data_IF_173291053543
#
_entry.id   IF_173291053543
#
_cell.length_a   1.000
_cell.length_b   1.000
_cell.length_c   1.000
_cell.angle_alpha   90.00
_cell.angle_beta   90.00
_cell.angle_gamma   90.00
#
_symmetry.space_group_name_H-M   'P 1'
#
loop_
_entity.id
_entity.type
_entity.pdbx_description
1 polymer ?
#
# COMPACT_ATOMS: atom_id res chain seq x y z
N UNK A 1 20.96 7.24 36.83
CA UNK A 1 21.32 6.43 35.81
C UNK A 1 20.33 6.05 35.18
N UNK A 2 19.81 4.93 35.58
CA UNK A 2 18.59 4.15 34.43
C UNK A 2 17.12 4.74 34.18
N UNK A 3 16.93 6.21 34.96
CA UNK A 3 15.69 6.74 34.62
C UNK A 3 15.78 7.54 33.24
N UNK A 4 17.75 8.19 32.76
CA UNK A 4 18.13 9.03 32.44
C UNK A 4 18.06 8.18 31.20
N UNK A 5 18.62 6.96 30.87
CA UNK A 5 18.91 6.00 29.91
C UNK A 5 17.28 5.58 29.30
N UNK A 6 16.33 5.40 30.27
CA UNK A 6 14.82 5.16 29.60
C UNK A 6 14.35 6.54 28.76
N UNK A 7 14.18 7.44 29.16
CA UNK A 7 14.26 9.01 28.82
C UNK A 7 14.92 9.28 27.45
N UNK A 8 16.33 8.78 27.46
CA UNK A 8 17.22 8.88 25.87
C UNK A 8 16.42 8.22 24.88
N UNK A 9 16.16 6.86 25.30
CA UNK A 9 15.79 5.60 24.17
C UNK A 9 14.22 6.10 23.83
N UNK A 10 13.46 6.72 24.86
CA UNK A 10 11.94 7.14 24.82
C UNK A 10 12.00 7.98 23.65
N UNK A 11 13.32 9.14 24.07
CA UNK A 11 13.54 10.33 23.04
C UNK A 11 14.11 10.17 22.01
N UNK A 12 14.89 8.95 21.53
CA UNK A 12 15.00 8.49 20.26
C UNK A 12 14.18 7.92 19.25
N UNK A 13 13.57 6.94 19.94
CA UNK A 13 12.23 5.90 19.57
C UNK A 13 10.99 7.53 18.82
N UNK A 14 10.54 8.48 19.77
CA UNK A 14 9.82 9.22 19.01
C UNK A 14 10.45 10.52 18.00
N UNK A 15 12.08 10.71 18.14
CA UNK A 15 12.03 11.14 17.37
C UNK A 15 12.55 10.22 16.15
N UNK A 16 12.64 9.08 16.01
CA UNK A 16 12.63 8.10 14.73
C UNK A 16 11.16 7.64 13.76
N UNK A 17 10.01 7.83 15.03
CA UNK A 17 8.67 7.81 14.34
C UNK A 17 8.68 9.74 13.71
N UNK A 18 8.82 10.10 14.06
CA UNK A 18 8.53 11.63 13.93
C UNK A 18 9.45 11.58 12.06
N UNK A 19 10.74 11.16 12.09
CA UNK A 19 11.25 11.02 10.97
C UNK A 19 11.11 10.14 9.81
N UNK A 20 10.23 9.42 9.81
CA UNK A 20 9.16 8.33 8.83
C UNK A 20 8.43 8.96 8.72
N UNK A 21 7.66 9.79 9.36
CA UNK A 21 6.18 10.28 8.45
C UNK A 21 6.27 11.04 7.35
N UNK A 22 5.49 10.96 6.55
CA UNK A 22 5.34 11.48 5.54
C UNK A 22 5.45 13.41 5.15
N UNK A 23 5.82 13.59 4.97
CA UNK A 23 5.94 15.61 4.44
C UNK A 23 7.55 15.95 4.60
N UNK A 24 9.12 14.77 4.40
CA UNK A 24 10.11 15.23 4.05
C UNK A 24 10.69 14.70 2.70
N UNK A 25 9.95 15.26 1.39
CA UNK A 25 10.51 15.48 0.38
C UNK A 25 11.29 14.28 0.18
N UNK A 26 11.52 12.76 0.48
CA UNK A 26 12.70 11.75 -0.25
C UNK A 26 12.52 12.12 -1.12
N UNK A 27 14.46 12.66 -1.80
CA UNK A 27 15.20 12.18 -2.99
C UNK A 27 14.87 11.12 -3.95
N UNK A 28 13.70 11.48 -4.74
CA UNK A 28 13.77 10.18 -5.46
C UNK A 28 14.49 10.13 -6.22
N UNK A 29 15.26 8.88 -6.11
CA UNK A 29 16.44 8.43 -7.52
C UNK A 29 15.97 8.28 -8.54
N UNK A 30 15.85 9.16 -9.57
CA UNK A 30 15.65 9.03 -10.65
C UNK A 30 16.38 7.85 -11.54
N UNK A 31 15.38 6.85 -11.57
CA UNK A 31 16.24 5.36 -12.25
C UNK A 31 15.01 5.16 -13.77
N UNK A 32 15.80 4.65 -14.56
CA UNK A 32 14.54 4.62 -15.87
C UNK A 32 13.54 3.35 -15.87
N UNK A 33 13.87 2.73 -14.76
CA UNK A 33 12.34 1.95 -14.67
C UNK A 33 12.46 2.20 -12.97
N UNK A 34 10.72 1.85 -12.59
CA UNK A 34 10.52 1.85 -10.53
C UNK A 34 9.63 0.76 -10.52
N UNK A 35 9.85 -0.01 -9.77
CA UNK A 35 9.21 -1.16 -9.30
C UNK A 35 7.83 -0.78 -8.71
N UNK A 36 6.98 -1.32 -9.28
CA UNK A 36 5.67 -0.95 -8.81
C UNK A 36 4.76 -2.16 -7.58
N UNK A 37 4.07 -2.33 -6.57
CA UNK A 37 3.41 -2.79 -5.65
C UNK A 37 2.00 -2.22 -5.99
N UNK A 38 1.08 -2.99 -5.91
CA UNK A 38 -0.51 -2.88 -6.22
C UNK A 38 -1.15 -4.01 -5.42
N UNK A 39 -1.83 -3.31 -3.87
CA UNK A 39 -2.50 -4.12 -3.31
C UNK A 39 -4.27 -4.44 -3.90
N UNK A 40 -4.50 -5.45 -4.41
CA UNK A 40 -5.48 -5.83 -4.37
C UNK A 40 -6.93 -5.91 -3.95
N UNK A 41 -7.89 -5.14 -3.66
CA UNK A 41 -8.92 -5.05 -2.61
C UNK A 41 -9.93 -6.15 -3.48
N UNK A 42 -10.10 -7.19 -2.51
CA UNK A 42 -11.12 -8.02 -2.81
C UNK A 42 -12.70 -7.48 -3.84
N UNK A 43 -13.05 -7.62 -4.54
CA UNK A 43 -14.33 -7.26 -5.27
C UNK A 43 -14.26 -6.35 -6.41
N UNK A 44 -14.74 -4.71 -5.93
CA UNK A 44 -14.45 -4.00 -6.86
C UNK A 44 -13.70 -3.26 -6.62
N UNK A 45 -12.77 -2.79 -5.56
CA UNK A 45 -11.44 -2.16 -5.45
C UNK A 45 -10.05 -2.87 -6.16
N UNK A 46 -10.40 -4.49 -6.52
CA UNK A 46 -9.49 -5.07 -7.69
C UNK A 46 -9.45 -4.47 -9.11
N UNK A 47 -10.70 -4.16 -9.11
CA UNK A 47 -11.51 -3.72 -10.67
C UNK A 47 -11.29 -2.12 -10.55
N UNK A 48 -11.06 -1.47 -9.81
CA UNK A 48 -10.66 0.21 -9.65
C UNK A 48 -9.03 -0.33 -9.80
N UNK A 49 -8.75 -0.78 -8.85
CA UNK A 49 -7.08 -0.92 -9.21
C UNK A 49 -6.09 -1.18 -9.86
N UNK A 50 -6.74 -2.48 -11.18
CA UNK A 50 -6.57 -3.06 -12.11
C UNK A 50 -6.43 -1.82 -13.58
N UNK A 51 -7.74 -1.41 -13.47
CA UNK A 51 -7.81 -0.68 -14.71
C UNK A 51 -7.21 0.85 -14.43
N UNK A 52 -6.40 1.23 -13.16
CA UNK A 52 -5.54 2.08 -13.16
C UNK A 52 -4.24 1.96 -13.33
N UNK A 53 -3.77 0.40 -13.16
CA UNK A 53 -2.48 -0.03 -13.58
C UNK A 53 -2.44 -0.36 -14.95
N UNK A 54 -4.09 -0.61 -15.38
CA UNK A 54 -3.93 -1.01 -16.81
C UNK A 54 -3.41 0.39 -18.10
N UNK A 55 -3.21 1.47 -17.61
CA UNK A 55 -3.19 2.74 -18.04
C UNK A 55 -2.00 3.16 -17.87
N UNK A 56 -0.99 2.74 -16.97
CA UNK A 56 0.28 2.83 -16.92
C UNK A 56 1.30 2.35 -17.65
N UNK A 57 2.62 2.65 -17.90
CA UNK A 57 3.70 2.19 -18.76
C UNK A 57 4.01 1.01 -18.03
N UNK A 58 4.48 0.03 -18.61
CA UNK A 58 4.80 -1.14 -18.30
C UNK A 58 5.81 -1.49 -18.63
N UNK A 59 6.99 -0.29 -18.95
CA UNK A 59 8.05 -0.72 -19.13
C UNK A 59 8.77 0.53 -18.33
N UNK A 60 8.26 1.25 -18.39
CA UNK A 60 8.87 2.19 -17.25
C UNK A 60 8.72 1.51 -15.68
N UNK A 61 7.21 1.02 -15.16
CA UNK A 61 7.18 0.47 -14.00
C UNK A 61 6.94 -1.11 -13.63
N UNK A 62 8.49 -1.71 -14.08
CA UNK A 62 9.06 -2.65 -13.89
C UNK A 62 9.36 -3.24 -12.46
N UNK A 63 9.93 -4.00 -12.13
CA UNK A 63 8.62 -5.46 -12.31
C UNK A 63 7.31 -4.84 -11.53
N UNK A 64 6.30 -5.39 -11.67
CA UNK A 64 5.32 -5.34 -10.94
C UNK A 64 4.82 -6.17 -9.79
N UNK A 65 4.49 -5.75 -8.59
CA UNK A 65 4.19 -6.77 -7.45
C UNK A 65 2.78 -6.78 -7.28
N UNK A 66 1.91 -7.72 -7.14
CA UNK A 66 0.35 -7.27 -6.77
C UNK A 66 0.45 -8.28 -5.62
N UNK A 67 -0.42 -7.94 -4.53
CA UNK A 67 -0.61 -8.25 -3.31
C UNK A 67 -2.00 -8.44 -2.94
N UNK A 68 -2.38 -9.60 -2.95
CA UNK A 68 -3.82 -10.04 -2.51
C UNK A 68 -4.32 -10.50 -1.60
N UNK A 69 -5.26 -10.98 -1.19
CA UNK A 69 -5.72 -11.85 0.30
C UNK A 69 -5.74 -13.06 0.08
N UNK A 70 -5.62 -13.37 1.32
CA UNK A 70 -6.28 -14.85 0.88
C UNK A 70 -7.57 -15.29 0.99
N UNK A 71 -7.77 -16.43 -0.41
CA UNK A 71 -8.94 -16.83 -0.51
C UNK A 71 -10.00 -15.71 -1.73
N UNK A 72 -8.83 -14.63 -2.21
CA UNK A 72 -9.72 -13.73 -3.22
C UNK A 72 -8.47 -14.39 -4.67
N UNK A 73 -9.08 -15.41 -5.23
CA UNK A 73 -8.41 -16.66 -6.98
C UNK A 73 -8.75 -15.50 -7.53
N UNK A 74 -9.95 -14.92 -7.55
CA UNK A 74 -10.57 -14.29 -8.78
C UNK A 74 -9.50 -12.63 -8.91
N UNK A 75 -8.88 -11.94 -8.05
CA UNK A 75 -8.63 -11.27 -8.28
C UNK A 75 -6.65 -11.29 -8.69
N UNK A 76 -6.25 -12.76 -8.19
CA UNK A 76 -4.90 -12.91 -8.63
C UNK A 76 -5.12 -12.96 -10.17
N UNK A 77 -6.55 -14.18 -10.64
CA UNK A 77 -6.40 -14.39 -12.05
C UNK A 77 -6.70 -12.96 -12.77
N UNK A 78 -7.49 -12.04 -12.42
CA UNK A 78 -6.96 -10.82 -13.57
C UNK A 78 -6.22 -10.11 -13.55
N UNK A 79 -5.44 -9.70 -12.64
CA UNK A 79 -4.07 -9.36 -12.63
C UNK A 79 -2.98 -10.37 -13.47
N UNK A 80 -3.15 -11.81 -13.32
CA UNK A 80 -2.61 -12.75 -14.45
C UNK A 80 -3.00 -12.16 -16.20
N UNK A 81 -4.33 -12.04 -16.43
CA UNK A 81 -5.13 -11.49 -17.39
C UNK A 81 -4.49 -10.49 -18.51
N UNK A 82 -4.37 -9.26 -16.96
CA UNK A 82 -3.74 -7.43 -17.93
C UNK A 82 -2.58 -7.92 -17.76
N UNK A 83 -1.69 -8.56 -16.94
CA UNK A 83 0.06 -8.92 -17.51
C UNK A 83 0.10 -8.91 -19.24
N UNK A 84 -0.48 -10.86 -18.58
CA UNK A 84 -0.95 -11.37 -20.39
C UNK A 84 -1.35 -10.54 -21.42
N UNK A 85 -2.23 -9.95 -21.13
CA UNK A 85 -2.77 -9.01 -21.95
C UNK A 85 -1.65 -7.78 -22.88
N UNK A 86 -0.99 -7.59 -21.67
CA UNK A 86 0.31 -6.25 -22.05
C UNK A 86 1.34 -6.89 -22.38
N UNK A 87 1.86 -8.31 -22.45
CA UNK A 87 2.96 -9.04 -22.57
C UNK A 87 3.11 -8.70 -24.26
N UNK A 88 4.40 -8.38 -24.79
CA UNK A 88 4.75 -8.42 -26.09
C UNK A 88 6.11 -9.72 -25.86
N UNK A 89 6.34 -10.37 -27.45
CA UNK A 89 7.43 -10.93 -27.46
C UNK A 89 8.70 -10.19 -27.31
N UNK A 90 8.49 -9.19 -26.79
CA UNK A 90 10.09 -8.48 -26.78
C UNK A 90 10.19 -7.46 -25.10
N UNK A 91 8.61 -7.29 -24.67
CA UNK A 91 8.92 -7.06 -23.22
C UNK A 91 7.88 -8.31 -22.57
N UNK A 92 8.88 -9.41 -21.87
CA UNK A 92 7.83 -10.34 -21.41
C UNK A 92 7.24 -9.98 -19.88
N UNK A 93 6.33 -10.68 -19.59
CA UNK A 93 5.23 -9.88 -18.09
C UNK A 93 6.86 -10.21 -17.24
N UNK A 94 6.73 -9.18 -16.39
CA UNK A 94 7.90 -9.74 -15.24
C UNK A 94 6.94 -9.06 -13.96
N UNK A 95 6.26 -9.58 -13.51
CA UNK A 95 5.45 -9.52 -12.52
C UNK A 95 5.72 -10.65 -11.20
N UNK A 96 5.20 -10.29 -9.82
CA UNK A 96 4.99 -11.19 -8.96
C UNK A 96 4.04 -11.14 -8.70
N UNK A 97 3.08 -12.61 -7.88
CA UNK A 97 2.06 -12.14 -6.84
C UNK A 97 2.46 -12.71 -5.18
N UNK A 98 1.81 -11.93 -4.91
CA UNK A 98 2.38 -12.02 -3.22
C UNK A 98 0.52 -12.44 -2.70
N UNK A 99 0.50 -13.45 -1.65
CA UNK A 99 -0.91 -13.67 -1.23
C UNK A 99 -0.61 -12.88 0.51
N UNK A 100 -1.15 -12.30 0.79
CA UNK A 100 -1.62 -12.14 2.68
C UNK A 100 -2.98 -12.26 2.81
N UNK A 101 -2.66 -12.74 4.22
CA UNK A 101 -3.93 -13.30 5.26
C UNK A 101 -5.04 -11.79 5.51
N UNK A 102 -6.19 -11.89 5.24
CA UNK A 102 -7.24 -11.18 5.47
C UNK A 102 -6.54 -10.64 6.53
N UNK A 103 -6.47 -9.56 7.25
CA UNK A 103 -7.16 -8.41 8.64
C UNK A 103 -8.15 -9.30 9.22
N UNK A 104 -9.63 -9.13 8.12
CA UNK A 104 -10.58 -9.51 9.09
C UNK A 104 -11.21 -10.57 7.97
N UNK A 105 -12.21 -11.31 8.20
CA UNK A 105 -12.74 -12.16 7.46
C UNK A 105 -13.96 -11.50 7.52
N UNK A 106 -14.74 -12.12 6.19
CA UNK A 106 -16.23 -11.62 5.71
C UNK A 106 -17.17 -12.11 7.09
N UNK A 107 -18.32 -11.66 7.78
CA UNK A 107 -19.23 -11.60 9.15
C UNK A 107 -18.69 -11.28 10.38
N UNK A 108 -16.70 -11.54 10.21
CA UNK A 108 -15.97 -11.56 11.65
C UNK A 108 -16.39 -10.00 12.32
N UNK A 109 -16.65 -10.60 13.80
CA UNK A 109 -17.37 -9.50 14.42
C UNK A 109 -15.77 -8.21 14.96
N UNK A 110 -15.64 -7.05 15.51
CA UNK A 110 -14.70 -6.22 15.44
C UNK A 110 -13.65 -6.91 16.59
N UNK A 111 -14.36 -7.92 17.94
CA UNK A 111 -13.82 -8.24 18.76
C UNK A 111 -12.90 -9.20 18.31
N UNK A 112 -12.83 -10.23 17.77
CA UNK A 112 -12.07 -11.31 16.90
C UNK A 112 -11.59 -10.86 16.34
N UNK A 113 -11.60 -9.76 15.75
CA UNK A 113 -10.86 -8.96 14.73
C UNK A 113 -9.20 -8.98 14.85
N UNK A 114 -9.53 -8.65 16.18
CA UNK A 114 -7.60 -8.48 16.61
C UNK A 114 -6.43 -9.47 16.60
N UNK A 115 -6.54 -10.57 16.54
CA UNK A 115 -5.57 -11.71 16.68
C UNK A 115 -5.54 -11.62 15.11
N UNK A 116 -6.75 -11.81 14.30
CA UNK A 116 -6.49 -12.20 12.78
C UNK A 116 -5.87 -10.80 11.98
N UNK A 117 -6.16 -9.37 12.23
CA UNK A 117 -5.45 -8.77 12.42
C UNK A 117 -3.95 -9.16 12.58
N UNK A 118 -3.49 -9.13 14.00
CA UNK A 118 -1.84 -9.16 14.36
C UNK A 118 -1.36 -10.40 13.39
N UNK A 119 -2.26 -11.83 13.09
CA UNK A 119 -1.40 -12.72 12.39
C UNK A 119 -1.23 -12.40 10.76
N UNK A 120 -1.80 -10.95 10.03
CA UNK A 120 -1.71 -10.48 8.84
C UNK A 120 -0.79 -9.64 8.61
N UNK A 121 -0.74 -8.92 10.05
CA UNK A 121 0.41 -7.73 10.06
C UNK A 121 1.61 -8.56 10.47
N UNK A 122 2.05 -9.64 11.12
CA UNK A 122 3.01 -10.59 11.39
C UNK A 122 3.88 -10.83 9.55
N UNK A 123 2.59 -11.61 8.83
CA UNK A 123 2.69 -12.24 7.76
C UNK A 123 3.30 -11.15 6.74
N UNK A 124 2.56 -9.49 6.57
CA UNK A 124 2.67 -8.97 5.83
C UNK A 124 4.49 -7.96 6.19
N UNK A 125 4.79 -7.88 7.58
CA UNK A 125 5.93 -7.37 7.73
C UNK A 125 7.00 -8.59 7.42
N UNK A 126 6.71 -10.10 7.58
CA UNK A 126 7.95 -10.77 6.86
C UNK A 126 7.77 -10.90 5.58
N UNK A 127 7.22 -10.69 4.69
CA UNK A 127 7.02 -10.59 3.31
C UNK A 127 7.60 -8.90 2.76
N UNK A 128 7.01 -8.38 3.42
CA UNK A 128 7.76 -6.68 2.93
C UNK A 128 9.18 -6.32 3.11
N UNK A 129 9.83 -7.09 4.64
CA UNK A 129 10.27 -6.33 5.39
C UNK A 129 11.77 -7.79 5.27
N UNK A 130 11.34 -8.80 4.93
CA UNK A 130 12.48 -10.27 5.45
C UNK A 130 12.09 -11.07 3.97
N UNK A 131 11.61 -11.47 3.74
CA UNK A 131 11.78 -12.11 2.07
C UNK A 131 11.88 -11.62 1.46
N UNK A 132 12.63 -10.20 1.26
CA UNK A 132 12.76 -9.18 -0.04
C UNK A 132 13.98 -9.45 -0.03
N UNK A 133 15.07 -9.32 0.27
CA UNK A 133 16.21 -9.02 0.72
C UNK A 133 16.74 -8.28 -0.24
N UNK A 134 15.87 -7.09 -0.94
CA UNK A 134 15.90 -5.90 -1.56
C UNK A 134 14.98 -5.25 -1.34
N UNK A 135 14.72 -4.02 -1.95
CA UNK A 135 13.54 -3.06 -2.14
C UNK A 135 11.84 -3.68 -2.72
N UNK A 136 11.48 -4.31 -1.70
CA UNK A 136 9.79 -4.63 -1.68
C UNK A 136 9.36 -4.03 -2.93
N UNK A 137 9.65 -2.88 -3.20
CA UNK A 137 8.90 -1.92 -4.61
C UNK A 137 9.78 -0.21 -4.36
N UNK A 138 9.77 0.21 -5.49
CA UNK A 138 9.66 1.40 -5.13
C UNK A 138 8.39 2.50 -4.78
N UNK A 139 7.45 2.09 -5.10
CA UNK A 139 6.04 2.62 -4.64
C UNK A 139 5.02 1.25 -4.43
N UNK A 140 3.97 1.81 -3.24
CA UNK A 140 3.20 0.87 -3.07
C UNK A 140 1.79 1.72 -3.25
N UNK A 141 0.83 0.99 -4.38
CA UNK A 141 -0.44 1.75 -4.32
C UNK A 141 -1.44 0.68 -3.70
N UNK A 142 -2.59 1.42 -2.85
CA UNK A 142 -3.46 1.25 -1.51
C UNK A 142 -4.96 1.60 -1.98
N UNK A 143 -5.88 0.43 -2.50
CA UNK A 143 -6.73 0.58 -2.48
C UNK A 143 -7.76 0.06 -1.82
N UNK A 144 -8.93 -0.12 -1.22
CA UNK A 144 -9.89 -0.66 -0.86
C UNK A 144 -9.56 -0.75 0.98
N UNK A 145 -10.32 -1.74 1.84
CA UNK A 145 -10.45 -2.27 2.80
C UNK A 145 -9.85 -2.40 4.09
N UNK A 146 -9.52 -2.55 5.07
CA UNK A 146 -8.64 -2.88 6.72
C UNK A 146 -7.43 -3.77 6.05
N UNK A 147 -7.38 -4.26 5.41
CA UNK A 147 -5.99 -5.29 4.34
C UNK A 147 -4.72 -4.03 4.44
N UNK A 148 -5.68 -3.26 3.53
CA UNK A 148 -4.44 -1.82 2.90
C UNK A 148 -3.94 -1.78 4.09
N UNK A 149 -4.31 -0.90 5.51
CA UNK A 149 -3.88 -0.64 6.55
C UNK A 149 -2.65 -1.33 7.17
N UNK A 150 -2.83 -2.65 7.63
CA UNK A 150 -2.42 -3.50 7.83
C UNK A 150 -0.62 -3.63 7.02
N UNK A 151 -0.94 -3.43 6.32
CA UNK A 151 0.29 -3.23 4.59
C UNK A 151 1.12 -1.98 4.87
N UNK A 152 0.45 -1.05 5.43
CA UNK A 152 0.63 0.67 5.52
C UNK A 152 1.87 0.18 6.91
N UNK A 153 1.10 -0.18 8.07
CA UNK A 153 2.09 -0.61 9.28
C UNK A 153 3.03 -1.61 8.83
N UNK A 154 3.28 -2.60 8.10
CA UNK A 154 4.45 -3.51 7.58
C UNK A 154 5.42 -2.79 6.96
N UNK A 155 5.07 -1.53 6.00
CA UNK A 155 6.21 -0.73 5.48
C UNK A 155 6.38 0.64 6.60
N UNK A 156 5.57 0.88 7.44
CA UNK A 156 6.42 1.56 8.93
C UNK A 156 6.93 1.41 9.26
N UNK A 157 6.79 -0.02 9.56
CA UNK A 157 8.15 -0.78 10.67
C UNK A 157 9.42 -1.20 9.77
N UNK A 158 9.13 -1.62 8.48
CA UNK A 158 10.26 -1.13 7.58
C UNK A 158 11.11 0.33 7.74
N UNK A 159 10.53 1.29 7.70
CA UNK A 159 10.53 2.38 7.84
C UNK A 159 11.26 2.18 9.17
N UNK A 160 10.45 2.03 9.86
CA UNK A 160 11.28 2.49 11.41
C UNK A 160 13.09 1.31 11.79
N UNK A 161 12.88 0.03 11.07
CA UNK A 161 13.52 -0.60 11.42
C UNK A 161 14.80 0.02 10.54
N UNK A 162 15.20 1.08 9.26
CA UNK A 162 16.03 1.24 8.70
C UNK A 162 16.06 1.08 7.34
N UNK A 163 14.92 0.23 6.83
CA UNK A 163 15.17 -1.02 5.99
C UNK A 163 14.55 -0.15 4.63
N UNK A 164 14.86 -0.52 3.35
CA UNK A 164 14.42 0.01 2.03
C UNK A 164 12.58 -0.28 2.29
N UNK A 165 11.63 1.09 1.79
CA UNK A 165 10.24 0.93 2.18
C UNK A 165 9.74 1.66 1.15
N UNK A 166 9.08 1.26 0.17
CA UNK A 166 8.51 1.97 -0.84
C UNK A 166 7.55 3.37 -0.43
N UNK A 167 7.25 4.09 -1.51
CA UNK A 167 6.73 5.53 -1.30
C UNK A 167 4.86 5.01 -1.38
N UNK A 168 4.45 4.92 -0.14
CA UNK A 168 2.77 4.62 -0.36
C UNK A 168 1.77 5.79 -0.39
N UNK A 169 1.32 5.04 -1.93
CA UNK A 169 0.20 6.00 -2.63
C UNK A 169 -1.14 5.52 -2.10
N UNK A 170 -2.23 6.35 -1.57
CA UNK A 170 -3.07 5.52 -1.04
C UNK A 170 -4.26 6.13 -2.27
N UNK A 171 -5.10 5.40 -2.92
CA UNK A 171 -6.16 6.09 -3.98
C UNK A 171 -7.59 5.63 -3.30
N UNK A 172 -8.29 6.61 -2.67
CA UNK A 172 -9.92 6.52 -2.49
C UNK A 172 -10.58 6.17 -3.53
N UNK A 173 -11.93 5.23 -3.05
CA UNK A 173 -12.18 4.08 -3.67
C UNK A 173 -13.46 5.40 -4.49
N UNK A 174 -13.37 4.89 -6.02
CA UNK A 174 -14.39 5.76 -6.81
C UNK A 174 -16.19 6.00 -6.02
N UNK A 175 -16.38 4.80 -5.44
CA UNK A 175 -17.69 4.58 -4.94
C UNK A 175 -17.92 5.60 -3.23
N UNK A 176 -16.59 6.25 -2.90
CA UNK A 176 -16.79 7.38 -2.04
C UNK A 176 -16.87 8.58 -2.59
N UNK A 177 -18.15 8.65 -2.79
CA UNK A 177 -18.21 10.58 -3.29
C UNK A 177 -18.09 11.08 -2.64
N UNK A 178 -19.12 11.29 -1.06
CA UNK A 178 -19.59 12.32 -0.50
C UNK A 178 -18.37 12.43 0.71
N UNK A 179 -18.06 11.19 1.37
CA UNK A 179 -16.91 11.09 2.26
C UNK A 179 -15.86 10.06 2.55
N UNK A 180 -14.75 10.01 3.19
CA UNK A 180 -13.90 9.07 3.03
C UNK A 180 -14.23 8.11 4.17
N UNK A 181 -13.56 6.96 3.44
CA UNK A 181 -13.48 5.57 4.05
C UNK A 181 -12.80 5.62 4.98
N UNK A 182 -13.24 4.20 5.85
CA UNK A 182 -12.88 4.31 7.41
C UNK A 182 -11.23 4.00 6.88
N UNK A 183 -10.79 3.15 6.13
CA UNK A 183 -9.61 3.34 5.47
C UNK A 183 -9.23 4.77 5.64
N UNK A 184 -9.37 5.08 4.42
CA UNK A 184 -8.87 6.78 3.97
C UNK A 184 -8.81 7.67 4.77
N UNK A 185 -9.42 7.79 5.97
CA UNK A 185 -9.32 8.35 7.34
C UNK A 185 -8.43 8.16 8.15
N UNK A 186 -7.91 6.63 8.23
CA UNK A 186 -7.05 6.12 8.77
C UNK A 186 -5.43 6.62 8.46
N UNK A 187 -5.40 6.11 7.13
CA UNK A 187 -4.23 6.15 6.28
C UNK A 187 -3.92 7.67 6.01
N UNK A 188 -4.37 8.55 5.57
CA UNK A 188 -4.56 9.92 5.42
C UNK A 188 -3.14 10.93 5.54
N UNK A 189 -2.92 10.50 7.23
CA UNK A 189 -1.72 10.99 8.11
C UNK A 189 -0.59 10.11 7.45
N UNK A 190 -0.75 8.80 6.95
CA UNK A 190 0.47 8.41 7.11
C UNK A 190 0.83 7.57 5.50
N UNK A 191 0.21 8.40 4.90
CA UNK A 191 0.67 7.94 3.21
C UNK A 191 1.63 8.95 2.63
N UNK A 192 2.24 8.56 1.94
CA UNK A 192 3.10 9.82 0.75
C UNK A 192 2.30 10.29 -0.33
N UNK A 193 1.38 10.28 -0.48
CA UNK A 193 0.44 10.70 -1.62
C UNK A 193 -1.03 10.26 -1.00
N UNK A 194 -1.76 10.87 -1.32
CA UNK A 194 -3.79 10.68 -1.03
C UNK A 194 -4.41 11.26 -2.03
N UNK A 195 -4.82 10.69 -2.87
CA UNK A 195 -5.58 10.53 -4.08
C UNK A 195 -7.13 10.56 -3.99
N UNK A 196 -7.76 11.91 -4.04
CA UNK A 196 -9.50 11.13 -4.09
C UNK A 196 -9.32 11.55 -5.63
N UNK A 197 -11.05 10.83 -5.71
CA UNK A 197 -11.66 10.95 -7.09
C UNK A 197 -12.50 11.86 -7.37
N UNK A 198 -12.89 12.79 -6.54
CA UNK A 198 -14.16 13.75 -6.51
C UNK A 198 -13.64 14.81 -5.33
N UNK A 199 -13.75 16.02 -6.33
CA UNK A 199 -13.12 17.17 -5.96
C UNK A 199 -14.07 17.64 -4.46
N UNK A 200 -14.76 17.12 -4.13
CA UNK A 200 -15.33 17.66 -2.85
C UNK A 200 -15.01 16.74 -1.41
N UNK A 201 -14.55 15.33 -1.49
CA UNK A 201 -13.39 15.58 -1.06
C UNK A 201 -11.81 16.44 -0.18
N UNK A 202 -11.38 16.70 -1.29
CA UNK A 202 -10.61 18.12 -0.95
C UNK A 202 -10.50 18.49 0.08
N UNK A 203 -12.46 19.45 0.42
CA UNK A 203 -12.63 19.81 1.33
C UNK A 203 -12.66 19.26 3.24
N UNK A 204 -12.79 18.03 2.72
CA UNK A 204 -12.24 16.68 3.68
C UNK A 204 -10.85 16.36 3.83
N UNK A 205 -9.74 16.23 3.60
CA UNK A 205 -8.68 16.12 3.34
C UNK A 205 -7.37 17.11 2.48
N UNK A 206 -7.34 18.07 3.67
CA UNK A 206 -6.29 19.07 3.43
C UNK A 206 -4.91 18.34 2.20
N UNK A 207 -4.62 19.23 1.45
CA UNK A 207 -2.95 18.30 0.43
C UNK A 207 -3.57 17.05 0.29
N UNK A 208 -5.01 16.44 -0.02
CA UNK A 208 -4.98 15.41 -0.80
C UNK A 208 -4.94 16.05 -2.55
N UNK A 209 -4.53 14.89 -3.40
CA UNK A 209 -4.70 15.28 -4.62
C UNK A 209 -5.85 14.67 -5.35
N UNK A 210 -5.99 15.80 -6.51
CA UNK A 210 -7.23 15.21 -7.35
C UNK A 210 -7.25 15.24 -8.92
N UNK A 211 -6.97 14.09 -9.18
CA UNK A 211 -6.72 14.15 -10.71
C UNK A 211 -8.11 13.37 -11.59
N UNK A 212 -9.27 13.69 -11.41
CA UNK A 212 -10.15 13.06 -12.02
C UNK A 212 -10.39 12.11 -11.68
N UNK A 213 -11.62 11.54 -12.32
CA UNK A 213 -11.82 9.90 -12.61
C UNK A 213 -11.08 9.04 -12.75
N UNK A 214 -10.05 7.90 -12.30
CA UNK A 214 -9.12 7.11 -12.73
C UNK A 214 -9.53 5.59 -12.86
N UNK A 215 -10.76 5.59 -13.18
CA UNK A 215 -11.15 4.32 -13.04
C UNK A 215 -12.47 4.36 -13.62
#
# INVERSE_FOLDING_TARGET
MFLLALALVVILVLYRVFSILPGQQRAVKQTKTKSLAVFLGSGGHTSEALTLISALDFDRYSPRTYVASEGDSLSLQKAVELESSKATPESPAQYTILTIPRARNVHQPLVTTLPTAFYSLLSCIYQVTLTRGSSFADALILNGPGTCFILCIAVYVSKFLGLSAPRVIYIESFARVESLSLSGKLLYPFVDRFVVQWPQLLKKAKGAEFHGLLV
#
